data_IF_274739236807
#
_entry.id   IF_274739236807
#
_cell.length_a   1.000
_cell.length_b   1.000
_cell.length_c   1.000
_cell.angle_alpha   90.00
_cell.angle_beta   90.00
_cell.angle_gamma   90.00
#
_symmetry.space_group_name_H-M   'P 1'
#
loop_
_entity.id
_entity.type
_entity.pdbx_description
1 polymer ?
#
# COMPACT_ATOMS: atom_id res chain seq x y z
N UNK A 1 -18.93 17.18 21.61
CA UNK A 1 -19.98 17.36 21.34
C UNK A 1 -20.49 18.18 20.20
N UNK A 2 -21.03 17.77 19.23
CA UNK A 2 -21.40 18.40 17.51
C UNK A 2 -22.62 19.03 17.91
N UNK A 3 -23.54 18.96 19.18
CA UNK A 3 -24.53 19.95 18.98
C UNK A 3 -24.28 21.25 18.58
N UNK A 4 -23.19 22.14 18.99
CA UNK A 4 -23.38 23.38 18.46
C UNK A 4 -23.51 23.49 16.99
N UNK A 5 -23.23 22.64 16.29
CA UNK A 5 -23.46 22.62 13.87
C UNK A 5 -24.84 21.96 13.95
N UNK A 6 -25.53 22.10 15.28
CA UNK A 6 -26.92 21.49 14.15
C UNK A 6 -27.56 22.43 12.89
N UNK A 7 -27.60 21.88 11.97
CA UNK A 7 -28.19 22.73 10.64
C UNK A 7 -26.89 22.94 10.49
N UNK A 8 -25.63 22.84 10.18
CA UNK A 8 -23.96 22.86 9.28
C UNK A 8 -24.17 21.71 8.50
N UNK A 9 -23.62 21.73 7.18
CA UNK A 9 -23.31 21.05 6.72
C UNK A 9 -21.83 20.72 6.78
N UNK A 10 -21.45 20.10 7.09
CA UNK A 10 -19.50 19.74 7.09
C UNK A 10 -19.26 18.73 5.56
N UNK A 11 -18.29 19.38 4.97
CA UNK A 11 -18.10 18.67 3.50
C UNK A 11 -16.17 18.17 4.10
N UNK A 12 -16.42 17.03 3.38
CA UNK A 12 -14.82 16.05 3.46
C UNK A 12 -14.56 15.94 2.10
N UNK A 13 -13.14 16.05 2.09
CA UNK A 13 -12.44 15.85 0.62
C UNK A 13 -11.45 14.73 1.24
N UNK A 14 -11.18 13.95 0.56
CA UNK A 14 -9.51 13.24 0.30
C UNK A 14 -8.85 12.76 -0.57
N UNK A 15 -7.90 12.75 -1.00
CA UNK A 15 -7.41 13.01 -2.29
C UNK A 15 -6.00 12.07 -2.28
N UNK A 16 -5.13 11.78 -3.22
CA UNK A 16 -4.14 10.98 -3.19
C UNK A 16 -4.30 9.13 -3.02
N UNK A 17 -5.59 8.89 -2.47
CA UNK A 17 -5.92 7.47 -2.50
C UNK A 17 -6.50 7.24 -4.09
N UNK A 18 -6.38 5.79 -4.70
CA UNK A 18 -6.57 6.14 -6.67
C UNK A 18 -7.64 6.22 -6.55
N UNK A 19 -7.64 7.23 -8.01
CA UNK A 19 -8.81 7.76 -8.37
C UNK A 19 -9.83 7.30 -8.61
N UNK A 20 -11.43 8.09 -8.55
CA UNK A 20 -11.46 9.27 -7.96
C UNK A 20 -11.31 9.78 -6.79
N UNK A 21 -11.47 11.23 -6.83
CA UNK A 21 -10.97 11.31 -5.12
C UNK A 21 -12.97 11.68 -4.67
N UNK A 22 -12.45 11.00 -3.19
CA UNK A 22 -13.91 10.83 -3.07
C UNK A 22 -14.14 12.26 -1.97
N UNK A 23 -15.17 12.77 -2.09
CA UNK A 23 -16.10 13.96 -1.45
C UNK A 23 -17.45 13.58 -0.94
N UNK A 24 -17.91 13.47 0.60
CA UNK A 24 -18.71 13.63 1.15
C UNK A 24 -19.03 15.00 1.89
N UNK A 25 -20.79 14.92 2.76
CA UNK A 25 -21.12 16.09 3.13
C UNK A 25 -21.75 14.90 3.98
N UNK A 26 -22.10 15.94 5.58
CA UNK A 26 -23.01 15.40 6.61
C UNK A 26 -23.79 16.43 7.18
N UNK A 27 -24.30 16.26 6.94
CA UNK A 27 -25.41 17.43 7.84
C UNK A 27 -25.99 17.17 9.39
N UNK A 28 -25.35 18.11 10.02
CA UNK A 28 -25.63 17.90 11.88
C UNK A 28 -27.16 18.27 12.10
N UNK A 29 -27.60 17.23 12.71
CA UNK A 29 -29.05 17.53 13.29
C UNK A 29 -29.09 17.28 14.74
N UNK A 30 -29.78 17.63 15.14
CA UNK A 30 -30.39 17.87 17.00
C UNK A 30 -29.74 16.27 17.64
N UNK A 31 -30.21 15.15 16.79
CA UNK A 31 -29.75 13.93 17.33
C UNK A 31 -28.45 13.21 16.87
N UNK A 32 -27.43 14.12 15.76
CA UNK A 32 -26.45 13.77 15.81
C UNK A 32 -25.59 13.38 16.40
N UNK A 33 -24.78 12.34 16.44
CA UNK A 33 -24.38 12.09 17.14
C UNK A 33 -22.33 11.98 16.20
N UNK A 34 -21.25 11.86 17.27
CA UNK A 34 -19.42 12.28 16.45
C UNK A 34 -20.00 10.46 15.76
N UNK A 35 -20.23 9.42 16.20
CA UNK A 35 -20.32 8.18 15.33
C UNK A 35 -21.49 8.10 14.24
N UNK A 36 -22.21 8.64 14.57
CA UNK A 36 -22.88 9.36 12.28
C UNK A 36 -21.64 9.94 11.78
N UNK A 37 -21.25 11.01 12.29
CA UNK A 37 -20.45 11.40 11.60
C UNK A 37 -19.39 10.29 10.52
N UNK A 38 -18.54 9.93 11.71
CA UNK A 38 -17.53 8.43 11.45
C UNK A 38 -18.28 7.86 10.19
N UNK A 39 -19.15 7.11 10.38
CA UNK A 39 -19.93 6.55 9.67
C UNK A 39 -20.13 6.98 8.28
N UNK A 40 -20.59 8.38 7.98
CA UNK A 40 -21.29 8.94 7.13
C UNK A 40 -19.71 8.89 6.18
N UNK A 41 -18.55 9.75 7.02
CA UNK A 41 -17.11 9.52 6.49
C UNK A 41 -16.91 7.72 5.96
N UNK A 42 -16.86 6.62 6.14
CA UNK A 42 -16.67 5.30 6.22
C UNK A 42 -17.89 5.23 5.39
N UNK A 43 -18.86 6.17 4.95
CA UNK A 43 -19.43 5.20 3.77
C UNK A 43 -19.18 5.97 2.57
N UNK A 44 -18.59 7.45 2.50
CA UNK A 44 -18.32 8.12 1.42
C UNK A 44 -17.08 7.25 0.83
N UNK A 45 -16.06 6.83 1.59
CA UNK A 45 -15.22 5.99 1.23
C UNK A 45 -15.23 4.62 0.88
N UNK A 46 -16.82 4.43 0.76
CA UNK A 46 -16.97 2.77 0.23
C UNK A 46 -17.92 2.99 -0.84
N UNK A 47 -17.67 2.42 -2.04
CA UNK A 47 -18.06 2.70 -3.55
C UNK A 47 -18.25 1.67 -3.91
N UNK A 48 -19.57 1.12 -4.44
CA UNK A 48 -19.73 -0.05 -5.51
C UNK A 48 -19.20 -0.96 -4.21
N UNK A 49 -19.16 -1.22 -3.05
CA UNK A 49 -18.64 -2.19 -1.76
C UNK A 49 -17.02 -2.60 -1.98
N UNK A 50 -16.37 -1.19 -2.72
CA UNK A 50 -14.74 -1.11 -2.79
C UNK A 50 -14.58 -0.35 -2.07
N UNK A 51 -13.74 -0.72 -0.89
CA UNK A 51 -13.27 0.02 -0.08
C UNK A 51 -12.15 1.03 -0.62
N UNK A 52 -12.28 2.26 0.19
CA UNK A 52 -11.17 3.25 -0.04
C UNK A 52 -10.03 3.76 1.02
N UNK A 53 -10.44 3.42 2.26
CA UNK A 53 -10.05 3.82 3.26
C UNK A 53 -10.29 2.61 4.06
N UNK A 54 -9.03 2.09 5.06
CA UNK A 54 -9.13 0.99 5.59
C UNK A 54 -10.10 1.21 7.25
N UNK A 55 -9.72 2.32 7.50
CA UNK A 55 -10.72 2.79 8.67
C UNK A 55 -10.85 4.22 9.15
N UNK A 56 -11.86 4.75 9.23
CA UNK A 56 -11.96 5.92 10.17
C UNK A 56 -12.59 5.85 11.81
N UNK A 57 -12.33 5.90 12.81
CA UNK A 57 -12.43 5.56 14.33
C UNK A 57 -11.85 6.46 15.07
N UNK A 58 -12.40 6.60 16.14
CA UNK A 58 -11.85 7.42 17.61
C UNK A 58 -10.71 6.81 17.88
N UNK A 59 -9.17 7.41 18.45
CA UNK A 59 -8.65 7.34 19.05
C UNK A 59 -9.29 7.10 20.57
N UNK A 60 -8.26 6.49 21.38
CA UNK A 60 -8.63 6.28 23.58
C UNK A 60 -8.53 7.64 23.63
N UNK A 61 -7.23 8.42 23.08
CA UNK A 61 -7.45 10.22 23.38
C UNK A 61 -8.88 10.94 22.73
N UNK A 62 -9.52 10.37 22.03
CA UNK A 62 -10.89 10.87 21.46
C UNK A 62 -10.19 11.82 20.00
N UNK A 63 -8.99 11.82 19.64
CA UNK A 63 -8.65 12.04 18.44
C UNK A 63 -8.97 11.36 17.34
N UNK A 64 -9.43 11.91 16.13
CA UNK A 64 -10.08 11.03 15.43
C UNK A 64 -9.05 10.91 14.31
N UNK A 65 -9.21 9.23 14.43
CA UNK A 65 -8.01 8.47 13.37
C UNK A 65 -8.53 7.62 12.08
N UNK A 66 -7.62 7.86 11.01
CA UNK A 66 -7.86 8.08 9.52
C UNK A 66 -6.95 6.91 9.45
N UNK A 67 -7.12 5.62 8.88
CA UNK A 67 -6.26 4.81 8.15
C UNK A 67 -6.49 4.43 6.57
N UNK A 68 -5.65 4.49 5.61
CA UNK A 68 -5.23 4.08 4.64
C UNK A 68 -5.20 2.94 4.06
N UNK A 69 -5.02 2.26 3.61
CA UNK A 69 -4.85 0.44 3.08
C UNK A 69 -3.24 0.76 3.18
N UNK A 70 -2.56 -0.05 3.09
CA UNK A 70 -1.15 -0.07 2.86
C UNK A 70 -0.29 -0.14 1.54
N UNK A 71 0.68 0.04 0.67
CA UNK A 71 1.39 0.51 -0.11
C UNK A 71 1.42 2.01 -0.11
N UNK A 72 2.67 2.43 -1.10
CA UNK A 72 2.29 4.21 -1.47
C UNK A 72 1.55 4.27 -2.51
N UNK A 73 0.87 3.29 -3.03
CA UNK A 73 0.27 3.72 -4.15
C UNK A 73 -1.51 4.20 -3.47
N UNK A 74 -1.56 3.49 -2.46
CA UNK A 74 -3.06 3.95 -1.32
C UNK A 74 -2.37 5.61 -0.37
N UNK A 75 -1.27 6.22 -0.74
CA UNK A 75 -0.92 6.79 0.13
C UNK A 75 -1.96 7.97 0.25
N UNK A 76 -2.49 8.42 1.41
CA UNK A 76 -3.35 9.73 1.88
C UNK A 76 -2.65 10.47 1.02
N UNK A 77 -2.76 11.73 0.21
CA UNK A 77 -1.89 13.25 0.17
C UNK A 77 -2.62 14.30 0.15
N UNK A 78 -4.29 14.50 0.67
CA UNK A 78 -4.48 15.31 0.90
C UNK A 78 -5.80 15.24 1.75
N UNK A 79 -6.22 15.78 2.67
CA UNK A 79 -7.43 15.49 3.34
C UNK A 79 -7.49 17.21 4.06
N UNK A 80 -8.79 17.36 3.68
CA UNK A 80 -9.75 18.39 4.69
C UNK A 80 -11.35 18.30 4.93
N UNK A 81 -11.56 18.99 5.96
CA UNK A 81 -12.97 19.11 6.38
C UNK A 81 -13.35 20.40 6.92
N UNK A 82 -14.47 20.88 6.20
CA UNK A 82 -14.62 22.24 6.57
C UNK A 82 -16.01 21.77 7.11
N UNK A 83 -16.85 23.26 7.23
CA UNK A 83 -17.82 23.51 7.15
C UNK A 83 -18.49 24.29 5.89
N UNK A 84 -19.97 23.97 5.69
CA UNK A 84 -20.48 25.15 4.76
C UNK A 84 -21.82 25.41 5.26
N UNK A 85 -21.84 26.52 5.60
CA UNK A 85 -23.42 27.32 6.55
C UNK A 85 -22.87 28.36 6.78
N UNK A 86 -24.30 29.24 7.47
CA UNK A 86 -24.51 30.58 7.70
C UNK A 86 -23.98 30.59 9.28
N UNK A 87 -24.02 29.56 10.36
CA UNK A 87 -23.57 29.69 11.82
C UNK A 87 -22.56 30.67 11.75
N UNK A 88 -22.49 31.90 12.48
CA UNK A 88 -21.62 32.63 13.28
C UNK A 88 -21.08 32.07 14.39
N UNK A 89 -19.67 31.52 14.43
CA UNK A 89 -18.73 31.31 16.13
C UNK A 89 -18.63 29.49 15.78
N UNK A 90 -19.56 28.87 16.07
CA UNK A 90 -19.22 27.41 15.83
C UNK A 90 -18.55 26.85 14.68
N UNK A 91 -18.37 27.48 13.52
CA UNK A 91 -18.04 26.91 12.21
C UNK A 91 -16.33 27.29 12.21
N UNK A 92 -15.88 28.08 12.71
CA UNK A 92 -14.72 28.57 13.40
C UNK A 92 -13.96 27.71 14.24
N UNK A 93 -14.79 27.25 15.20
CA UNK A 93 -14.33 26.29 16.15
C UNK A 93 -13.80 24.41 15.60
N UNK A 94 -15.00 24.79 14.58
CA UNK A 94 -15.04 23.10 14.05
C UNK A 94 -13.63 23.14 12.96
N UNK A 95 -13.64 24.28 12.16
CA UNK A 95 -12.91 24.55 11.63
C UNK A 95 -11.31 24.72 11.85
N UNK A 96 -11.54 25.34 12.79
CA UNK A 96 -9.89 25.40 13.65
C UNK A 96 -9.63 23.85 14.01
N UNK A 97 -10.54 22.84 14.48
CA UNK A 97 -10.27 21.51 14.76
C UNK A 97 -9.81 20.25 13.52
N UNK A 98 -10.40 20.49 12.58
CA UNK A 98 -10.33 19.57 11.61
C UNK A 98 -9.51 20.35 10.17
N UNK A 99 -9.42 21.30 10.37
CA UNK A 99 -8.71 22.05 9.21
C UNK A 99 -7.24 21.42 8.60
N UNK A 100 -7.07 20.83 7.96
CA UNK A 100 -5.39 20.39 7.65
C UNK A 100 -4.42 21.72 6.87
N UNK A 101 -4.60 22.61 6.98
CA UNK A 101 -4.65 24.10 6.40
C UNK A 101 -3.37 24.64 7.87
N UNK A 102 -3.98 24.54 8.73
CA UNK A 102 -3.87 25.13 10.30
C UNK A 102 -2.74 23.83 11.00
N UNK A 103 -2.33 22.64 10.35
CA UNK A 103 -1.30 21.79 11.14
C UNK A 103 -2.56 20.52 12.44
N UNK A 104 -3.59 20.49 11.97
CA UNK A 104 -3.74 19.59 13.18
C UNK A 104 -3.70 18.53 12.96
N UNK A 105 -3.68 17.69 11.85
CA UNK A 105 -3.75 16.80 11.05
C UNK A 105 -1.60 16.73 11.05
N UNK A 106 -1.55 14.93 12.00
CA UNK A 106 -0.67 14.84 12.04
C UNK A 106 -0.30 13.46 11.25
N UNK A 107 1.11 13.09 10.60
CA UNK A 107 1.05 11.69 10.06
C UNK A 107 1.63 11.10 10.92
N UNK A 108 1.21 9.80 11.55
CA UNK A 108 1.71 9.02 12.20
C UNK A 108 2.63 7.73 11.50
N UNK A 109 2.04 7.73 10.22
CA UNK A 109 2.72 6.50 9.79
C UNK A 109 3.09 7.13 8.14
N UNK A 110 3.99 7.08 7.38
CA UNK A 110 3.91 6.90 5.93
C UNK A 110 3.51 5.91 5.22
N UNK A 111 3.19 5.95 4.03
CA UNK A 111 2.74 4.59 3.38
C UNK A 111 3.71 4.03 2.49
N UNK A 112 4.18 2.92 3.27
CA UNK A 112 5.09 1.78 2.77
C UNK A 112 4.51 0.98 2.06
N UNK A 113 5.16 -0.11 1.21
CA UNK A 113 5.11 -1.34 0.09
C UNK A 113 5.55 -2.38 1.15
N UNK A 114 4.63 -3.52 1.73
CA UNK A 114 4.77 -4.30 2.02
C UNK A 114 5.97 -4.90 1.26
N UNK A 115 7.31 -5.07 1.58
CA UNK A 115 8.46 -5.82 1.07
C UNK A 115 9.49 -6.95 1.69
N UNK A 116 9.49 -7.81 0.71
CA UNK A 116 10.46 -8.96 1.80
C UNK A 116 11.75 -9.11 0.62
N UNK A 117 13.22 -8.98 0.98
CA UNK A 117 14.41 -9.22 0.34
C UNK A 117 15.10 -10.61 1.00
N UNK A 118 15.30 -11.30 -0.06
CA UNK A 118 16.41 -12.06 0.31
C UNK A 118 17.58 -12.56 -0.43
N UNK A 119 18.84 -12.83 0.17
CA UNK A 119 19.91 -12.89 -0.73
C UNK A 119 20.48 -14.14 -1.33
N UNK A 120 21.44 -14.36 -2.38
CA UNK A 120 21.71 -16.16 -2.67
C UNK A 120 23.26 -15.49 -2.93
N UNK A 121 24.04 -16.61 -3.11
CA UNK A 121 25.48 -16.45 -3.62
C UNK A 121 25.63 -17.38 -4.64
N UNK A 122 25.58 -16.70 -5.65
CA UNK A 122 26.50 -18.05 -6.88
C UNK A 122 27.56 -17.65 -7.68
N UNK A 123 28.09 -18.76 -8.29
CA UNK A 123 29.42 -18.54 -8.63
C UNK A 123 29.50 -18.90 -10.14
N UNK A 124 30.38 -17.79 -10.88
CA UNK A 124 30.20 -18.31 -12.12
C UNK A 124 31.27 -19.14 -12.76
N UNK A 125 31.58 -19.37 -13.64
CA UNK A 125 32.32 -20.68 -14.20
C UNK A 125 34.02 -20.35 -13.87
N UNK A 126 34.29 -19.24 -13.40
CA UNK A 126 35.51 -19.07 -12.88
C UNK A 126 35.66 -19.51 -11.51
N UNK A 127 34.78 -19.21 -10.52
CA UNK A 127 34.81 -19.92 -9.30
C UNK A 127 34.51 -17.76 -8.39
N UNK A 128 33.94 -17.05 -9.19
CA UNK A 128 33.91 -15.74 -8.18
C UNK A 128 32.62 -16.14 -8.08
N UNK A 129 31.91 -14.83 -6.52
CA UNK A 129 31.34 -15.22 -5.82
C UNK A 129 30.49 -13.94 -6.26
N UNK A 130 29.18 -13.96 -6.30
CA UNK A 130 28.22 -12.70 -6.76
C UNK A 130 27.05 -13.14 -5.87
N UNK A 131 26.69 -11.95 -5.14
CA UNK A 131 25.43 -12.12 -4.41
C UNK A 131 24.26 -11.32 -5.31
N UNK A 132 23.23 -12.06 -5.59
CA UNK A 132 22.13 -11.92 -6.10
C UNK A 132 20.66 -11.18 -5.06
N UNK A 133 20.40 -10.07 -5.27
CA UNK A 133 19.59 -9.86 -3.87
C UNK A 133 17.68 -10.08 -4.90
N UNK A 134 17.38 -10.63 -4.44
CA UNK A 134 15.68 -10.68 -4.97
C UNK A 134 14.50 -10.14 -3.93
N UNK A 135 13.72 -9.61 -4.51
CA UNK A 135 12.97 -8.53 -3.42
C UNK A 135 11.76 -9.36 -4.14
N UNK A 136 10.31 -9.18 -3.09
CA UNK A 136 9.28 -9.11 -3.60
C UNK A 136 8.54 -7.74 -2.75
N UNK A 137 7.72 -7.22 -3.65
CA UNK A 137 6.96 -6.31 -3.05
C UNK A 137 5.46 -6.99 -3.08
N UNK A 138 4.66 -6.38 -2.29
CA UNK A 138 3.47 -7.12 -2.39
C UNK A 138 2.51 -6.08 -3.11
N UNK A 139 1.33 -6.73 -3.69
CA UNK A 139 0.25 -5.52 -4.91
C UNK A 139 -0.73 -5.13 -3.86
N UNK A 140 -0.58 -4.16 -3.87
CA UNK A 140 -1.91 -3.11 -3.07
C UNK A 140 -2.92 -3.21 -3.28
N UNK A 141 -3.44 -3.70 -4.70
CA UNK A 141 -4.78 -3.87 -5.24
C UNK A 141 -4.83 -5.69 -4.67
N UNK A 142 -4.38 -6.68 -4.74
CA UNK A 142 -4.50 -8.08 -4.76
C UNK A 142 -3.38 -8.27 -3.56
N UNK A 143 -4.21 -8.88 -2.71
CA UNK A 143 -3.21 -9.06 -1.35
C UNK A 143 -2.31 -10.72 -1.45
N UNK A 144 -2.82 -11.64 -2.61
CA UNK A 144 -2.42 -12.74 -2.66
C UNK A 144 -1.46 -12.75 -3.90
N UNK A 145 -0.94 -11.15 -4.41
CA UNK A 145 -0.29 -11.00 -5.46
C UNK A 145 1.36 -10.45 -4.62
N UNK A 146 1.81 -10.65 -5.36
CA UNK A 146 3.48 -9.94 -5.31
C UNK A 146 3.91 -9.88 -6.77
N UNK A 147 4.91 -8.87 -6.66
CA UNK A 147 5.87 -8.53 -7.86
C UNK A 147 7.70 -8.92 -6.99
N UNK A 148 8.26 -9.51 -7.85
CA UNK A 148 9.28 -9.97 -7.67
C UNK A 148 10.59 -9.44 -8.65
N UNK A 149 11.55 -9.03 -8.49
CA UNK A 149 12.42 -8.72 -8.91
C UNK A 149 13.90 -8.88 -8.65
N UNK A 150 14.93 -9.15 -9.64
CA UNK A 150 16.24 -9.43 -9.03
C UNK A 150 17.25 -8.49 -9.55
N UNK A 151 18.05 -8.32 -8.45
CA UNK A 151 19.30 -7.37 -8.86
C UNK A 151 20.57 -8.25 -8.46
N UNK A 152 21.30 -7.92 -9.15
CA UNK A 152 22.60 -8.32 -8.51
C UNK A 152 23.33 -6.87 -8.62
N UNK A 153 24.78 -7.15 -7.59
CA UNK A 153 25.78 -5.92 -6.94
C UNK A 153 26.32 -4.91 -8.14
N UNK A 154 25.87 -3.68 -8.30
CA UNK A 154 26.24 -2.49 -8.83
C UNK A 154 27.32 -2.40 -9.60
N UNK A 155 28.23 -2.99 -9.02
CA UNK A 155 29.88 -3.64 -10.01
C UNK A 155 29.64 -4.21 -11.31
N UNK A 156 28.01 -4.90 -11.20
CA UNK A 156 28.10 -5.74 -12.59
C UNK A 156 26.63 -4.47 -14.16
N UNK A 157 26.58 -3.57 -13.01
CA UNK A 157 25.31 -2.64 -13.95
C UNK A 157 25.51 -2.09 -15.06
N UNK A 158 26.94 -1.85 -15.01
CA UNK A 158 27.83 -1.27 -15.82
C UNK A 158 28.01 -2.08 -17.40
N UNK A 159 27.76 -3.26 -17.50
CA UNK A 159 28.25 -4.23 -18.17
C UNK A 159 26.99 -5.01 -19.01
N UNK A 160 25.88 -4.11 -19.34
CA UNK A 160 23.95 -4.59 -19.59
C UNK A 160 23.77 -5.40 -18.93
N UNK A 161 23.92 -5.39 -17.66
CA UNK A 161 23.04 -6.20 -16.72
C UNK A 161 21.45 -6.34 -16.78
N UNK A 162 20.76 -7.43 -16.68
CA UNK A 162 19.57 -7.70 -17.12
C UNK A 162 19.18 -7.80 -15.42
N UNK A 163 18.23 -6.96 -15.10
CA UNK A 163 17.18 -7.14 -13.77
C UNK A 163 16.14 -8.22 -14.80
N UNK A 164 15.68 -9.68 -13.93
CA UNK A 164 14.39 -10.25 -14.33
C UNK A 164 13.39 -9.73 -13.20
N UNK A 165 12.64 -9.67 -13.28
CA UNK A 165 11.62 -9.18 -12.53
C UNK A 165 9.97 -10.17 -13.16
N UNK A 166 8.86 -10.48 -12.10
CA UNK A 166 7.99 -10.97 -12.79
C UNK A 166 6.97 -11.06 -11.52
N UNK A 167 5.88 -11.69 -11.64
CA UNK A 167 4.74 -11.73 -10.19
C UNK A 167 4.74 -13.51 -9.86
N UNK A 168 4.36 -13.03 -8.45
CA UNK A 168 3.82 -14.76 -8.09
C UNK A 168 2.78 -14.50 -7.30
N UNK A 169 1.49 -15.67 -7.11
CA UNK A 169 0.09 -15.31 -6.63
C UNK A 169 0.35 -16.49 -6.25
N UNK A 170 -0.62 -16.42 -4.24
CA UNK A 170 -1.00 -17.66 -3.24
C UNK A 170 -2.19 -18.03 -3.83
N UNK A 171 -2.57 -18.79 -2.74
CA UNK A 171 -4.06 -19.63 -2.90
C UNK A 171 -4.54 -19.21 -1.68
N UNK A 172 -5.49 -19.17 -1.63
CA UNK A 172 -5.92 -19.48 0.03
C UNK A 172 -6.05 -19.90 0.99
N UNK A 173 -5.05 -20.68 0.75
CA UNK A 173 -4.66 -21.25 1.98
C UNK A 173 -3.18 -21.04 1.85
N UNK A 174 -2.58 -20.25 1.00
CA UNK A 174 -0.99 -19.34 1.71
C UNK A 174 -0.34 -20.75 0.57
N UNK A 175 -0.78 -21.81 -0.35
CA UNK A 175 0.25 -22.40 -1.34
C UNK A 175 0.18 -21.26 -2.66
N UNK A 176 1.50 -21.66 -3.11
CA UNK A 176 1.95 -21.10 -4.66
C UNK A 176 0.51 -21.50 -5.46
N UNK A 177 -0.20 -20.50 -5.88
CA UNK A 177 -0.69 -20.16 -7.13
C UNK A 177 0.27 -20.23 -8.50
N UNK A 178 0.54 -19.20 -8.85
CA UNK A 178 1.28 -19.14 -10.09
C UNK A 178 2.35 -18.46 -9.32
N UNK A 179 3.74 -19.06 -10.63
CA UNK A 179 5.11 -17.97 -10.68
C UNK A 179 5.64 -17.85 -11.85
N UNK A 180 5.38 -16.29 -12.42
CA UNK A 180 5.18 -15.68 -13.83
C UNK A 180 6.80 -14.99 -13.85
N UNK A 181 7.37 -15.13 -15.17
CA UNK A 181 8.70 -14.56 -15.55
C UNK A 181 7.91 -13.32 -16.29
N UNK A 182 7.96 -11.77 -15.93
CA UNK A 182 7.79 -11.24 -17.07
C UNK A 182 8.00 -11.23 -18.88
N UNK A 183 9.59 -11.87 -19.18
CA UNK A 183 9.73 -11.69 -20.27
C UNK A 183 9.47 -13.03 -20.46
N UNK A 184 8.48 -14.28 -20.01
CA UNK A 184 8.14 -15.58 -20.79
C UNK A 184 9.46 -16.71 -20.39
N UNK A 185 10.57 -16.44 -20.15
CA UNK A 185 11.48 -17.13 -19.70
C UNK A 185 11.28 -17.82 -18.37
N UNK A 186 11.77 -18.98 -18.14
CA UNK A 186 11.52 -19.53 -16.84
C UNK A 186 13.08 -20.07 -16.10
N UNK A 187 14.01 -18.80 -16.40
CA UNK A 187 15.42 -18.17 -15.78
C UNK A 187 15.73 -17.03 -15.49
N UNK A 188 16.62 -16.51 -15.06
CA UNK A 188 16.90 -15.66 -15.69
C UNK A 188 18.26 -15.52 -15.54
N UNK A 189 19.16 -14.79 -16.41
CA UNK A 189 20.33 -14.89 -17.19
C UNK A 189 21.28 -13.58 -16.83
N UNK A 190 22.42 -13.45 -16.15
CA UNK A 190 23.03 -12.05 -16.30
C UNK A 190 24.85 -12.65 -16.65
N UNK A 191 25.52 -11.46 -16.88
CA UNK A 191 26.98 -11.32 -17.93
C UNK A 191 27.57 -10.88 -16.19
N UNK A 192 28.95 -11.57 -16.47
CA UNK A 192 29.96 -10.80 -15.41
C UNK A 192 30.63 -10.35 -16.65
N UNK A 193 31.25 -9.32 -16.04
CA UNK A 193 32.81 -8.56 -16.50
C UNK A 193 33.99 -9.77 -16.80
N UNK A 194 33.88 -10.69 -15.93
CA UNK A 194 35.52 -11.08 -15.82
C UNK A 194 35.64 -12.32 -17.09
N UNK A 195 35.11 -11.90 -17.76
CA UNK A 195 34.55 -13.30 -19.53
C UNK A 195 34.48 -14.30 -18.92
N UNK A 196 33.91 -14.66 -17.59
CA UNK A 196 33.23 -15.86 -17.60
C UNK A 196 32.01 -15.65 -18.36
N UNK A 197 31.44 -17.10 -18.18
CA UNK A 197 30.36 -17.55 -19.36
C UNK A 197 29.18 -17.17 -18.48
N UNK A 198 28.11 -16.58 -19.14
CA UNK A 198 26.22 -16.41 -18.62
C UNK A 198 26.45 -17.26 -17.67
N UNK A 199 25.74 -16.62 -16.49
CA UNK A 199 25.11 -17.83 -15.65
C UNK A 199 23.46 -17.55 -15.37
N UNK A 200 22.93 -18.49 -15.88
CA UNK A 200 21.94 -19.04 -16.14
C UNK A 200 21.55 -19.58 -14.85
N UNK A 201 20.26 -19.33 -14.02
CA UNK A 201 19.95 -19.37 -12.81
C UNK A 201 18.42 -19.85 -12.88
N UNK A 202 17.78 -20.85 -12.77
CA UNK A 202 16.93 -21.82 -12.51
C UNK A 202 16.38 -21.73 -11.05
N UNK A 203 15.06 -20.92 -11.16
CA UNK A 203 14.35 -20.81 -9.80
C UNK A 203 13.29 -21.81 -9.47
N UNK A 204 13.70 -22.67 -8.37
CA UNK A 204 12.98 -23.87 -8.07
C UNK A 204 12.13 -22.86 -6.95
N UNK A 205 10.89 -22.40 -7.13
CA UNK A 205 9.83 -21.85 -6.51
C UNK A 205 9.09 -23.12 -5.74
N UNK A 206 9.25 -24.52 -5.88
CA UNK A 206 8.16 -25.38 -5.52
C UNK A 206 7.20 -25.44 -6.55
N UNK A 207 6.20 -26.54 -5.79
CA UNK A 207 5.08 -26.93 -6.77
C UNK A 207 3.91 -25.88 -6.42
N UNK A 208 2.96 -25.56 -7.63
CA UNK A 208 1.65 -25.00 -7.75
C UNK A 208 1.02 -25.64 -6.81
N UNK A 209 -0.04 -25.09 -5.91
CA UNK A 209 -0.57 -25.67 -4.89
C UNK A 209 -0.20 -26.15 -3.95
N UNK A 210 1.36 -26.58 -3.81
CA UNK A 210 2.29 -26.93 -2.51
C UNK A 210 2.42 -26.12 -1.52
N UNK A 211 2.71 -26.36 0.01
CA UNK A 211 3.58 -25.15 0.48
C UNK A 211 5.13 -25.53 0.50
N UNK A 212 5.42 -26.46 0.25
CA UNK A 212 6.99 -26.74 -0.03
C UNK A 212 7.79 -25.90 -0.66
N UNK A 213 7.41 -25.00 -0.99
CA UNK A 213 8.48 -23.94 -1.64
C UNK A 213 8.10 -22.47 -1.52
N UNK A 214 7.79 -21.58 -2.02
CA UNK A 214 7.67 -20.13 -1.34
C UNK A 214 6.06 -20.43 -1.61
N UNK A 215 5.34 -19.82 -0.26
CA UNK A 215 4.00 -19.83 0.19
C UNK A 215 4.08 -18.62 1.04
N UNK A 216 2.85 -18.01 1.54
CA UNK A 216 2.15 -16.83 1.90
C UNK A 216 1.41 -17.55 2.87
N UNK A 217 1.93 -17.03 4.36
CA UNK A 217 0.95 -17.62 5.89
C UNK A 217 0.28 -15.97 6.22
N UNK A 218 -0.67 -15.75 6.18
CA UNK A 218 -0.76 -14.52 7.49
C UNK A 218 0.49 -14.21 8.50
N UNK A 219 0.85 -13.07 8.82
CA UNK A 219 1.58 -12.69 9.84
C UNK A 219 0.65 -12.88 11.04
N UNK A 220 0.87 -13.53 12.28
CA UNK A 220 -0.51 -13.37 13.18
C UNK A 220 -0.46 -12.34 13.85
#
# INVERSE_FOLDING_TARGET
NIEGLVGETSSYTATGIPEPSHNGTYTVTAESTLADFIESINATFTVDQTKYLEEVSLDTDGSLKIEGFGGTANKITYLNFFTAGNATGTRDVFDNVFDATIGHWQRTQEAEDAQHSTTATVYDSLGHAHILTMTFTKDTKNDKKWFWEVKAPSTLEESGYVTDNGSVTFNADGSLGEFQFERGNNYFEFFTETGAEPIKIDLNVGEQGSVGGISQFASP
#
